data_IF_440751052358
#
_entry.id   IF_440751052358
#
_cell.length_a   1.000
_cell.length_b   1.000
_cell.length_c   1.000
_cell.angle_alpha   90.00
_cell.angle_beta   90.00
_cell.angle_gamma   90.00
#
_symmetry.space_group_name_H-M   'P 1'
#
loop_
_entity.id
_entity.type
_entity.pdbx_description
1 polymer ?
#
# COMPACT_ATOMS: atom_id res chain seq x y z
N UNK A 1 5.48 23.19 -36.68
CA UNK A 1 5.42 23.08 -35.07
C UNK A 1 4.49 22.14 -34.20
N UNK A 2 5.07 20.76 -33.85
CA UNK A 2 4.06 20.23 -33.24
C UNK A 2 3.85 20.06 -32.01
N UNK A 3 2.68 20.33 -31.30
CA UNK A 3 2.01 20.37 -29.89
C UNK A 3 1.98 19.54 -28.90
N UNK A 4 3.66 18.67 -29.36
CA UNK A 4 3.98 17.34 -28.58
C UNK A 4 4.51 17.49 -27.08
N UNK A 5 5.20 18.94 -26.98
CA UNK A 5 6.44 19.42 -26.04
C UNK A 5 5.45 20.38 -25.16
N UNK A 6 4.07 20.71 -24.84
CA UNK A 6 3.82 21.82 -24.19
C UNK A 6 2.74 21.19 -23.16
N UNK A 7 2.75 20.51 -22.68
CA UNK A 7 2.35 19.95 -21.58
C UNK A 7 3.31 19.02 -20.77
N UNK A 8 3.56 19.75 -19.68
CA UNK A 8 4.45 19.37 -18.35
C UNK A 8 3.43 19.00 -17.43
N UNK A 9 3.63 18.08 -16.83
CA UNK A 9 2.87 17.80 -15.55
C UNK A 9 2.69 18.85 -14.55
N UNK A 10 3.99 19.63 -14.27
CA UNK A 10 3.99 20.77 -13.44
C UNK A 10 2.79 21.67 -13.70
N UNK A 11 2.64 22.05 -14.70
CA UNK A 11 1.69 23.24 -15.56
C UNK A 11 -0.01 22.69 -14.77
N UNK A 12 0.21 21.14 -14.71
CA UNK A 12 -1.25 20.83 -14.47
C UNK A 12 -1.55 20.13 -12.71
N UNK A 13 -0.72 19.95 -12.46
CA UNK A 13 -0.35 19.32 -11.42
C UNK A 13 -1.13 20.42 -9.90
N UNK A 14 -1.26 21.80 -10.11
CA UNK A 14 -2.53 22.48 -9.18
C UNK A 14 -3.72 22.03 -9.55
N UNK A 15 -3.80 21.91 -11.03
CA UNK A 15 -5.61 21.48 -11.46
C UNK A 15 -5.75 20.02 -10.67
N UNK A 16 -4.63 19.10 -11.00
CA UNK A 16 -5.23 17.60 -10.53
C UNK A 16 -5.54 17.86 -8.87
N UNK A 17 -4.23 18.36 -8.17
CA UNK A 17 -4.67 18.59 -6.49
C UNK A 17 -5.46 19.20 -6.15
N UNK A 18 -6.34 20.62 -7.00
CA UNK A 18 -7.37 21.04 -6.51
C UNK A 18 -8.48 20.05 -6.83
N UNK A 19 -8.47 19.09 -8.05
CA UNK A 19 -9.86 17.98 -8.28
C UNK A 19 -10.02 16.97 -6.97
N UNK A 20 -8.12 16.70 -6.86
CA UNK A 20 -8.52 15.61 -5.70
C UNK A 20 -8.88 16.17 -4.31
N UNK A 21 -8.87 17.54 -4.04
CA UNK A 21 -9.29 18.00 -2.52
C UNK A 21 -11.05 18.20 -3.08
N UNK A 22 -11.30 19.04 -3.94
CA UNK A 22 -12.94 18.81 -3.78
C UNK A 22 -13.85 18.78 -4.82
N UNK A 23 -13.31 17.32 -5.14
CA UNK A 23 -14.52 16.32 -5.71
C UNK A 23 -14.93 15.14 -4.77
N UNK A 24 -16.60 15.05 -4.64
CA UNK A 24 -16.74 14.17 -3.61
C UNK A 24 -16.41 12.91 -3.69
N UNK A 25 -15.80 12.22 -2.70
CA UNK A 25 -15.72 10.70 -3.04
C UNK A 25 -16.75 9.89 -2.58
N UNK A 26 -17.08 9.16 -3.83
CA UNK A 26 -17.87 7.99 -3.66
C UNK A 26 -18.38 7.14 -2.37
N UNK A 27 -17.29 6.75 -1.57
CA UNK A 27 -17.47 6.42 -1.06
C UNK A 27 -17.70 6.59 0.40
N UNK A 28 -17.12 7.76 0.92
CA UNK A 28 -17.37 8.47 2.08
C UNK A 28 -18.58 9.28 1.50
N UNK A 29 -19.07 10.14 0.36
CA UNK A 29 -19.77 10.59 -0.01
C UNK A 29 -19.53 12.15 0.48
N UNK A 30 -18.34 12.64 0.51
CA UNK A 30 -18.13 14.18 1.09
C UNK A 30 -16.74 14.40 0.51
N UNK A 31 -16.48 15.58 -0.10
CA UNK A 31 -14.98 15.90 -0.22
C UNK A 31 -14.15 15.99 0.61
N UNK A 32 -12.47 15.28 0.22
CA UNK A 32 -11.57 15.44 1.35
C UNK A 32 -11.46 16.18 1.98
N UNK A 33 -11.46 17.34 1.13
CA UNK A 33 -11.35 19.00 1.75
C UNK A 33 -11.94 18.99 3.38
N UNK A 34 -13.11 18.45 3.12
CA UNK A 34 -14.66 18.69 4.44
C UNK A 34 -14.37 17.21 5.20
N UNK A 35 -13.48 15.83 5.23
CA UNK A 35 -13.77 15.48 5.86
C UNK A 35 -13.12 15.21 7.23
N UNK A 36 -14.23 15.09 8.21
CA UNK A 36 -13.81 14.99 9.81
C UNK A 36 -13.18 13.55 10.25
N UNK A 37 -12.56 13.48 11.72
CA UNK A 37 -12.77 12.19 12.21
C UNK A 37 -13.78 11.41 11.95
N UNK A 38 -14.84 11.71 12.49
CA UNK A 38 -16.18 10.77 12.77
C UNK A 38 -16.41 10.84 11.40
N UNK A 39 -16.11 11.04 10.08
CA UNK A 39 -16.76 10.96 9.10
C UNK A 39 -16.54 9.54 8.39
N UNK A 40 -15.28 8.74 8.73
CA UNK A 40 -15.33 7.31 8.44
C UNK A 40 -15.86 6.63 9.70
N UNK A 41 -16.84 5.78 9.47
CA UNK A 41 -17.34 4.83 10.34
C UNK A 41 -16.03 3.66 9.99
N UNK A 42 -14.49 3.16 10.55
CA UNK A 42 -13.87 2.21 10.97
C UNK A 42 -14.90 1.50 11.36
N UNK A 43 -15.35 0.22 10.68
CA UNK A 43 -15.89 -0.92 11.12
C UNK A 43 -15.42 -1.27 12.34
N UNK A 44 -15.42 -1.56 13.19
CA UNK A 44 -14.82 -2.61 14.41
C UNK A 44 -14.98 -3.69 13.67
N UNK A 45 -13.93 -4.13 13.16
CA UNK A 45 -13.31 -5.29 12.75
C UNK A 45 -13.44 -5.73 13.56
N UNK A 46 -14.43 -7.23 14.57
CA UNK A 46 -13.79 -8.10 15.26
C UNK A 46 -12.60 -8.56 14.63
N UNK A 47 -11.80 -8.36 15.65
CA UNK A 47 -10.43 -8.86 15.77
C UNK A 47 -10.50 -9.86 15.40
N UNK A 48 -10.36 -10.61 14.30
CA UNK A 48 -10.59 -12.01 13.02
C UNK A 48 -8.87 -11.79 13.02
N UNK A 49 -8.48 -11.44 13.90
CA UNK A 49 -6.66 -12.31 13.83
C UNK A 49 -6.65 -12.96 12.67
N UNK A 50 -5.63 -12.74 11.64
CA UNK A 50 -5.47 -13.21 10.48
C UNK A 50 -4.57 -14.26 11.15
N UNK A 51 -5.21 -16.12 11.36
CA UNK A 51 -4.70 -16.32 12.03
C UNK A 51 -3.27 -16.48 11.71
N UNK A 52 -1.97 -16.20 12.67
CA UNK A 52 -1.06 -16.21 12.34
C UNK A 52 -0.15 -17.91 12.22
N UNK A 53 0.20 -18.05 11.02
CA UNK A 53 0.50 -19.05 10.75
C UNK A 53 2.05 -19.66 11.13
N UNK A 54 2.97 -18.61 12.32
CA UNK A 54 4.23 -18.80 12.15
C UNK A 54 4.11 -19.29 13.71
N UNK A 55 5.19 -19.43 14.47
CA UNK A 55 5.67 -19.96 15.99
C UNK A 55 7.14 -19.17 16.33
N UNK A 56 7.08 -18.77 17.44
CA UNK A 56 8.11 -17.79 18.12
C UNK A 56 9.40 -19.46 17.40
N UNK A 57 10.38 -19.08 17.41
CA UNK A 57 11.64 -19.97 17.18
C UNK A 57 11.44 -21.01 16.01
N UNK A 58 10.36 -20.62 15.21
CA UNK A 58 10.06 -21.30 13.76
C UNK A 58 11.06 -20.62 12.69
N UNK A 59 11.73 -21.79 11.73
CA UNK A 59 12.75 -21.11 10.83
C UNK A 59 11.99 -20.96 9.70
N UNK A 60 12.55 -19.86 9.04
CA UNK A 60 11.67 -19.16 7.90
C UNK A 60 12.90 -18.52 6.83
N UNK A 61 12.69 -18.47 5.38
CA UNK A 61 13.71 -17.61 4.84
C UNK A 61 12.75 -16.63 4.54
N UNK A 62 13.71 -15.26 3.97
CA UNK A 62 12.95 -14.23 3.15
C UNK A 62 13.14 -14.18 1.98
N UNK A 63 11.87 -13.40 1.76
CA UNK A 63 12.15 -13.00 -0.01
C UNK A 63 13.45 -12.07 -0.45
N UNK A 64 14.44 -12.43 -1.39
CA UNK A 64 15.58 -11.82 -1.56
C UNK A 64 14.72 -10.69 -2.73
N UNK A 65 13.96 -10.92 -3.34
CA UNK A 65 13.48 -9.89 -4.66
C UNK A 65 12.55 -9.20 -4.69
N UNK A 66 12.28 -7.44 -4.12
CA UNK A 66 11.08 -7.36 -3.87
C UNK A 66 10.23 -6.88 -5.18
N UNK A 67 9.15 -7.41 -5.99
CA UNK A 67 8.80 -7.22 -7.28
C UNK A 67 9.95 -7.29 -8.52
N UNK A 68 8.90 -7.80 -9.21
CA UNK A 68 9.05 -8.24 -10.93
C UNK A 68 9.79 -9.68 -11.00
N UNK A 69 8.80 -10.47 -11.83
CA UNK A 69 9.37 -11.93 -12.06
C UNK A 69 9.98 -11.21 -13.18
N UNK A 70 11.29 -11.64 -13.02
CA UNK A 70 12.60 -11.79 -13.54
C UNK A 70 12.70 -12.98 -13.97
N UNK A 71 12.47 -13.37 -15.30
CA UNK A 71 12.61 -14.06 -15.98
C UNK A 71 13.90 -15.16 -15.62
N UNK A 72 14.61 -15.64 -14.43
CA UNK A 72 15.61 -16.20 -14.38
C UNK A 72 15.62 -17.26 -13.13
N UNK A 73 16.39 -18.32 -13.33
CA UNK A 73 16.33 -19.38 -12.53
C UNK A 73 16.73 -19.34 -11.39
N UNK A 74 16.79 -17.86 -10.53
CA UNK A 74 17.73 -17.61 -9.31
C UNK A 74 16.31 -18.09 -8.00
N UNK A 75 16.89 -18.01 -7.14
CA UNK A 75 16.25 -18.96 -6.00
C UNK A 75 15.62 -17.27 -5.30
N UNK A 76 14.22 -16.92 -5.32
CA UNK A 76 13.32 -16.03 -4.36
C UNK A 76 13.36 -15.93 -3.33
N UNK A 77 14.55 -16.96 -2.72
CA UNK A 77 14.61 -16.57 -1.28
C UNK A 77 16.06 -16.40 -0.78
N UNK A 78 16.02 -15.81 0.27
CA UNK A 78 17.38 -15.86 1.34
C UNK A 78 18.26 -17.27 1.09
N UNK A 79 19.47 -17.44 1.31
CA UNK A 79 20.40 -18.29 1.82
C UNK A 79 20.01 -18.80 3.02
N UNK A 80 20.23 -17.77 3.68
CA UNK A 80 20.25 -17.56 5.09
C UNK A 80 19.03 -18.24 5.64
N UNK A 81 18.78 -19.05 6.51
CA UNK A 81 17.89 -19.43 7.06
C UNK A 81 17.55 -18.52 8.69
N UNK A 82 16.24 -17.95 8.80
CA UNK A 82 16.10 -16.85 10.12
C UNK A 82 15.46 -17.72 10.96
N UNK A 83 15.39 -17.17 12.39
CA UNK A 83 14.35 -17.97 13.19
C UNK A 83 13.65 -16.49 13.92
N UNK A 84 11.99 -16.91 14.06
CA UNK A 84 11.33 -15.92 14.45
C UNK A 84 11.45 -16.00 16.25
N UNK A 85 11.98 -14.37 16.06
CA UNK A 85 12.26 -13.89 17.66
C UNK A 85 11.10 -13.35 18.38
N UNK A 86 9.79 -12.55 17.57
CA UNK A 86 8.71 -12.41 18.04
C UNK A 86 7.95 -12.34 17.21
N UNK A 87 6.56 -12.29 17.71
CA UNK A 87 5.30 -12.10 16.75
C UNK A 87 4.67 -10.97 17.40
N UNK A 88 4.27 -10.35 15.87
CA UNK A 88 2.73 -8.71 16.65
C UNK A 88 1.31 -9.34 16.28
N UNK A 89 0.57 -9.61 16.65
CA UNK A 89 -0.72 -9.34 15.93
C UNK A 89 -1.06 -8.16 15.27
N UNK A 90 -1.66 -8.43 14.46
CA UNK A 90 -2.69 -6.98 13.47
C UNK A 90 -3.57 -6.97 14.02
#
# INVERSE_FOLDING_TARGET
>A
MTHKYGHRYVDVLKKAVKGIKITVNRGIGKKPVDVQHEDFFVPYMPQGSAKIKFSKGGHVRIASKRGHFDKGYEQGWTTEVYVISQIHPG
#
